data_IF_508780957567
#
_entry.id   IF_508780957567
#
_cell.length_a   1.000
_cell.length_b   1.000
_cell.length_c   1.000
_cell.angle_alpha   90.00
_cell.angle_beta   90.00
_cell.angle_gamma   90.00
#
_symmetry.space_group_name_H-M   'P 1'
#
loop_
_entity.id
_entity.type
_entity.pdbx_description
1 polymer ?
#
# COMPACT_ATOMS: atom_id res chain seq x y z
N UNK A 1 -20.30 -41.56 -45.18
CA UNK A 1 -20.49 -40.38 -44.35
C UNK A 1 -19.44 -39.47 -43.85
N UNK A 2 -19.64 -37.93 -43.89
CA UNK A 2 -18.51 -37.24 -44.21
C UNK A 2 -18.29 -36.44 -42.96
N UNK A 3 -17.52 -36.60 -42.20
CA UNK A 3 -17.32 -35.78 -40.80
C UNK A 3 -16.61 -34.77 -40.94
N UNK A 4 -17.55 -33.67 -41.19
CA UNK A 4 -16.52 -32.07 -41.17
C UNK A 4 -15.85 -31.81 -40.10
N UNK A 5 -15.28 -31.28 -39.96
CA UNK A 5 -14.70 -30.82 -38.51
C UNK A 5 -14.46 -29.36 -38.05
N UNK A 6 -15.32 -29.08 -37.28
CA UNK A 6 -15.89 -27.71 -36.93
C UNK A 6 -14.90 -26.84 -36.13
N UNK A 7 -13.62 -26.21 -36.70
CA UNK A 7 -13.14 -25.63 -36.08
C UNK A 7 -13.82 -24.11 -35.27
N UNK A 8 -13.92 -24.39 -33.69
CA UNK A 8 -14.47 -23.52 -33.15
C UNK A 8 -12.96 -22.56 -32.93
N UNK A 9 -12.81 -20.95 -34.06
CA UNK A 9 -12.22 -20.02 -33.57
C UNK A 9 -12.36 -19.81 -32.10
N UNK A 10 -11.65 -19.90 -31.03
CA UNK A 10 -11.63 -18.66 -29.78
C UNK A 10 -11.39 -17.52 -30.36
N UNK A 11 -12.01 -16.39 -29.57
CA UNK A 11 -11.99 -15.13 -29.95
C UNK A 11 -10.49 -14.69 -28.98
N UNK A 12 -9.38 -14.20 -29.77
CA UNK A 12 -8.13 -14.01 -29.05
C UNK A 12 -8.83 -12.56 -28.29
N UNK A 13 -8.84 -12.55 -26.46
CA UNK A 13 -8.92 -11.23 -25.86
C UNK A 13 -7.77 -10.32 -26.39
N UNK A 14 -7.80 -9.43 -27.11
CA UNK A 14 -6.55 -8.43 -27.33
C UNK A 14 -6.95 -7.70 -26.14
N UNK A 15 -5.90 -8.12 -25.03
CA UNK A 15 -5.81 -7.03 -23.91
C UNK A 15 -4.84 -5.47 -24.69
N UNK A 16 -5.69 -4.85 -24.54
CA UNK A 16 -4.65 -3.58 -25.32
C UNK A 16 -3.83 -3.24 -23.65
N UNK A 17 -2.91 -2.83 -24.18
CA UNK A 17 -1.30 -2.50 -23.52
C UNK A 17 -2.19 -1.07 -23.30
N UNK A 18 -1.84 -0.99 -22.22
CA UNK A 18 -1.63 0.59 -21.17
C UNK A 18 -1.22 1.96 -22.27
N UNK A 19 -1.35 2.89 -22.14
CA UNK A 19 -1.12 3.88 -22.96
C UNK A 19 -0.18 4.66 -21.78
N UNK A 20 1.09 4.86 -23.43
CA UNK A 20 2.77 5.12 -22.55
C UNK A 20 2.72 6.00 -21.68
N UNK A 21 1.63 6.98 -21.14
CA UNK A 21 1.97 8.10 -20.82
C UNK A 21 1.34 7.69 -19.04
N UNK A 22 0.53 6.55 -19.20
CA UNK A 22 0.04 5.84 -18.05
C UNK A 22 1.40 4.89 -17.86
N UNK A 23 1.81 4.20 -18.50
CA UNK A 23 3.37 3.74 -17.98
C UNK A 23 4.93 4.37 -17.26
N UNK A 24 4.34 5.73 -18.00
CA UNK A 24 5.53 6.76 -17.07
C UNK A 24 5.64 6.98 -16.21
N UNK A 25 3.86 7.28 -15.87
CA UNK A 25 3.23 7.63 -14.62
C UNK A 25 3.65 6.89 -13.74
N UNK A 26 3.22 5.67 -14.07
CA UNK A 26 3.44 4.37 -13.24
C UNK A 26 4.72 4.40 -12.79
N UNK A 27 5.87 4.36 -13.61
CA UNK A 27 7.31 4.56 -13.51
C UNK A 27 7.99 5.61 -12.26
N UNK A 28 7.26 6.37 -12.87
CA UNK A 28 7.42 7.77 -11.15
C UNK A 28 7.20 7.24 -9.99
N UNK A 29 5.34 7.37 -10.10
CA UNK A 29 5.05 7.06 -8.99
C UNK A 29 6.21 5.66 -8.24
N UNK A 30 6.33 4.80 -8.82
CA UNK A 30 6.94 3.66 -8.05
C UNK A 30 8.35 4.36 -7.67
N UNK A 31 8.93 5.05 -8.26
CA UNK A 31 10.37 5.83 -8.18
C UNK A 31 10.09 6.32 -6.64
N UNK A 32 9.11 6.98 -6.26
CA UNK A 32 8.89 7.99 -5.04
C UNK A 32 9.02 6.81 -3.52
N UNK A 33 8.32 5.32 -3.84
CA UNK A 33 8.19 4.52 -2.78
C UNK A 33 9.31 4.58 -2.12
N UNK A 34 10.57 3.65 -2.65
CA UNK A 34 11.50 3.75 -2.11
C UNK A 34 12.55 4.54 -1.21
N UNK A 35 12.31 5.80 -1.04
CA UNK A 35 12.89 6.88 -0.37
C UNK A 35 11.99 7.29 1.21
N UNK A 36 10.48 7.01 0.71
CA UNK A 36 9.55 7.47 1.44
C UNK A 36 9.38 6.11 2.29
N UNK A 37 9.76 4.86 2.07
CA UNK A 37 9.71 3.73 2.69
C UNK A 37 10.79 3.48 3.59
N UNK A 38 11.78 4.32 3.00
CA UNK A 38 13.62 3.97 4.01
C UNK A 38 13.34 5.15 4.67
N UNK A 39 12.71 6.12 4.64
CA UNK A 39 12.90 7.45 5.91
C UNK A 39 11.76 7.26 7.13
N UNK A 40 10.58 5.96 6.63
CA UNK A 40 9.32 5.32 7.85
C UNK A 40 10.44 4.73 8.67
N UNK A 41 10.96 3.90 7.90
CA UNK A 41 11.83 2.58 8.80
C UNK A 41 12.88 2.97 9.49
N UNK A 42 13.72 3.72 8.70
CA UNK A 42 14.36 4.80 10.08
C UNK A 42 14.31 5.55 11.00
N UNK A 43 13.02 6.12 10.86
CA UNK A 43 12.57 6.93 12.02
C UNK A 43 11.84 5.95 12.87
N UNK A 44 11.33 4.79 12.44
CA UNK A 44 10.66 3.96 13.67
C UNK A 44 11.70 3.21 14.18
N UNK A 45 13.00 2.80 13.40
CA UNK A 45 13.61 1.76 14.27
C UNK A 45 15.26 3.14 14.97
N UNK A 46 14.73 4.29 14.60
CA UNK A 46 15.92 4.74 15.54
C UNK A 46 15.18 4.98 16.89
N UNK A 47 13.78 5.28 17.13
CA UNK A 47 12.41 5.33 17.94
C UNK A 47 12.62 4.18 18.70
N UNK A 48 12.99 3.14 18.32
CA UNK A 48 12.80 1.83 18.81
C UNK A 48 14.41 1.74 19.99
N UNK A 49 15.06 1.98 19.29
CA UNK A 49 16.34 2.25 20.29
C UNK A 49 16.75 3.04 21.00
N UNK A 50 16.11 4.09 20.50
CA UNK A 50 16.41 5.30 21.86
C UNK A 50 15.17 5.08 23.02
N UNK A 51 13.90 5.10 22.58
CA UNK A 51 12.74 4.93 23.63
C UNK A 51 11.85 3.52 23.59
N UNK A 52 12.30 2.74 22.71
CA UNK A 52 12.22 1.31 22.74
C UNK A 52 10.25 1.12 22.48
N UNK A 53 9.44 0.39 22.36
CA UNK A 53 7.70 0.38 22.18
C UNK A 53 7.11 1.77 22.36
N UNK A 54 7.15 2.70 23.11
CA UNK A 54 6.66 3.65 23.13
C UNK A 54 7.26 4.74 22.39
N UNK A 55 8.13 5.05 22.44
CA UNK A 55 8.75 6.63 21.93
C UNK A 55 8.54 5.86 20.13
N UNK A 56 8.61 4.29 19.66
CA UNK A 56 8.20 4.05 18.23
C UNK A 56 6.80 4.56 17.88
N UNK A 57 5.77 4.02 18.94
CA UNK A 57 4.12 4.95 18.65
C UNK A 57 3.67 5.93 18.53
N UNK A 58 4.67 7.02 19.43
CA UNK A 58 4.47 8.02 20.07
C UNK A 58 5.10 8.90 18.27
N UNK A 59 6.27 8.49 17.74
CA UNK A 59 6.67 8.74 16.60
C UNK A 59 6.05 8.56 15.24
N UNK A 60 5.32 7.29 15.52
CA UNK A 60 4.70 6.73 14.15
C UNK A 60 3.06 7.77 13.97
N UNK A 61 2.92 8.29 15.24
CA UNK A 61 1.58 9.05 15.84
C UNK A 61 2.08 10.58 15.00
N UNK A 62 3.38 10.87 15.19
CA UNK A 62 3.67 12.61 15.01
C UNK A 62 4.47 12.39 13.62
N UNK A 63 4.93 11.96 13.08
CA UNK A 63 5.90 11.84 12.01
C UNK A 63 5.53 11.30 10.69
N UNK A 64 4.92 10.06 10.98
CA UNK A 64 4.39 9.18 9.48
C UNK A 64 3.33 10.71 8.56
N UNK A 65 2.73 10.96 8.84
CA UNK A 65 1.88 11.99 8.08
C UNK A 65 3.02 13.04 7.32
N UNK A 66 3.67 13.67 8.51
CA UNK A 66 4.92 14.91 7.83
C UNK A 66 5.82 14.04 6.80
N UNK A 67 6.44 12.54 6.91
CA UNK A 67 7.60 11.68 6.13
C UNK A 67 6.59 11.74 4.84
N UNK A 68 5.26 11.56 5.16
CA UNK A 68 3.95 11.25 3.94
C UNK A 68 4.49 12.86 2.56
N UNK A 69 4.01 13.96 3.43
CA UNK A 69 4.10 14.69 3.01
C UNK A 69 5.38 15.65 2.52
N UNK A 70 6.51 15.02 3.03
CA UNK A 70 7.70 15.49 2.76
C UNK A 70 8.49 14.54 1.38
N UNK A 71 7.77 13.62 1.41
CA UNK A 71 7.89 12.45 0.07
C UNK A 71 7.24 12.67 -1.01
N UNK A 72 6.03 13.40 -0.88
CA UNK A 72 5.14 14.19 -1.86
C UNK A 72 6.08 14.99 -2.82
N UNK A 73 6.50 15.09 -4.23
CA UNK A 73 6.85 15.36 -4.62
C UNK A 73 5.55 16.28 -5.77
N UNK A 74 5.45 17.29 -5.74
CA UNK A 74 4.08 17.49 -7.03
C UNK A 74 4.87 17.69 -8.25
N UNK A 75 3.50 16.93 -9.22
CA UNK A 75 2.21 16.89 -8.42
C UNK A 75 2.02 16.15 -8.03
N UNK A 76 2.88 14.96 -7.41
CA UNK A 76 2.84 13.60 -6.47
C UNK A 76 1.94 13.74 -5.03
N UNK A 77 0.95 13.72 -4.50
CA UNK A 77 0.88 12.75 -3.24
C UNK A 77 1.35 11.42 -3.10
N UNK A 78 1.85 11.39 -1.15
CA UNK A 78 2.06 10.04 -1.05
C UNK A 78 1.69 9.43 -0.07
N UNK A 79 1.28 8.47 0.14
CA UNK A 79 1.25 7.83 1.95
C UNK A 79 0.58 6.02 1.96
N UNK A 80 0.13 5.88 2.88
CA UNK A 80 -0.39 4.12 2.76
C UNK A 80 -1.85 4.36 3.24
N UNK A 81 -2.22 3.11 2.64
CA UNK A 81 -3.46 2.70 3.40
C UNK A 81 -3.76 1.29 3.51
N UNK A 82 -4.18 0.45 4.47
CA UNK A 82 -4.81 -0.94 4.89
C UNK A 82 -6.50 -0.91 4.72
N UNK A 83 -6.53 -2.45 4.50
CA UNK A 83 -7.98 -2.47 5.08
C UNK A 83 -7.90 -2.81 7.13
N UNK A 84 -7.56 -2.74 7.36
CA UNK A 84 -6.88 -3.16 8.39
C UNK A 84 -5.56 -1.80 9.43
N UNK A 85 -6.51 -0.83 9.47
CA UNK A 85 -5.88 0.93 9.90
C UNK A 85 -5.81 0.55 11.37
N UNK A 86 -4.63 1.32 11.84
CA UNK A 86 -4.41 1.49 13.10
C UNK A 86 -4.90 3.06 13.01
N UNK A 87 -3.83 4.27 11.90
CA UNK A 87 -4.54 5.82 12.25
C UNK A 87 -6.16 5.55 10.59
N UNK A 88 -7.25 6.23 11.68
CA UNK A 88 -7.81 6.01 11.00
C UNK A 88 -8.00 7.17 9.61
N UNK A 89 -7.28 7.91 9.79
CA UNK A 89 -6.72 9.12 8.39
C UNK A 89 -6.12 8.16 7.62
N UNK A 90 -5.86 7.04 7.35
CA UNK A 90 -4.94 5.65 6.34
C UNK A 90 -6.32 5.03 5.88
N UNK A 91 -7.44 5.03 6.35
CA UNK A 91 -8.43 4.26 5.70
C UNK A 91 -8.67 4.18 4.40
N UNK A 92 -8.96 3.26 3.50
CA UNK A 92 -9.03 3.18 2.25
C UNK A 92 -10.15 4.11 1.69
N UNK A 93 -10.19 4.50 1.03
CA UNK A 93 -10.85 5.00 -0.26
C UNK A 93 -11.69 3.82 -1.44
N UNK A 94 -13.07 4.23 -1.76
CA UNK A 94 -13.82 2.96 -2.64
C UNK A 94 -12.63 2.01 -3.40
N UNK A 95 -12.05 2.68 -4.56
CA UNK A 95 -10.75 2.37 -5.00
C UNK A 95 -9.76 1.62 -4.44
N UNK A 96 -8.84 2.51 -3.59
CA UNK A 96 -8.27 1.82 -2.80
C UNK A 96 -8.65 0.52 -2.16
N UNK A 97 -9.60 0.41 -1.58
CA UNK A 97 -10.21 -1.03 -0.92
C UNK A 97 -10.59 -1.97 -1.88
N UNK A 98 -11.23 -2.01 -3.27
CA UNK A 98 -10.91 -2.86 -4.20
C UNK A 98 -9.69 -3.03 -4.90
N UNK A 99 -8.36 -2.49 -4.62
CA UNK A 99 -7.16 -2.44 -5.12
C UNK A 99 -6.70 -3.75 -3.73
N UNK A 100 -6.61 -3.13 -2.45
CA UNK A 100 -6.27 -3.90 -1.22
C UNK A 100 -6.78 -5.42 -1.33
N UNK A 101 -8.02 -5.36 -1.69
CA UNK A 101 -9.18 -7.04 -1.67
C UNK A 101 -8.25 -7.92 -2.37
N UNK A 102 -8.56 -7.27 -3.75
CA UNK A 102 -7.39 -7.77 -5.07
C UNK A 102 -6.23 -8.11 -5.16
N UNK A 103 -5.27 -7.88 -4.14
CA UNK A 103 -3.96 -8.18 -3.45
C UNK A 103 -4.01 -8.80 -2.71
N UNK A 104 -5.20 -8.58 -1.82
CA UNK A 104 -5.36 -10.02 -0.53
C UNK A 104 -5.78 -10.82 -1.56
N UNK A 105 -6.78 -11.30 -2.24
CA UNK A 105 -7.13 -12.34 -3.11
C UNK A 105 -5.62 -12.99 -3.87
N UNK A 106 -5.23 -12.31 -4.25
CA UNK A 106 -4.28 -12.70 -4.97
C UNK A 106 -3.00 -13.20 -4.13
N UNK A 107 -2.93 -12.85 -3.59
CA UNK A 107 -1.85 -13.36 -1.95
C UNK A 107 -2.34 -15.09 -1.32
N UNK A 108 -3.64 -14.84 -1.34
CA UNK A 108 -3.96 -16.35 -1.21
C UNK A 108 -3.67 -17.04 -1.86
N UNK A 109 -3.64 -16.74 -3.28
CA UNK A 109 -3.23 -17.73 -4.36
C UNK A 109 -1.93 -18.01 -4.64
N UNK A 110 -0.99 -17.50 -3.53
CA UNK A 110 0.82 -17.27 -3.71
C UNK A 110 0.83 -16.41 -4.53
N UNK A 111 0.61 -15.58 -4.82
CA UNK A 111 1.51 -14.76 -5.59
C UNK A 111 2.12 -13.91 -4.71
N UNK A 112 3.29 -13.46 -5.43
CA UNK A 112 4.30 -12.50 -4.53
C UNK A 112 3.76 -11.44 -4.30
N UNK A 113 3.57 -10.76 -3.17
CA UNK A 113 3.08 -9.38 -2.93
C UNK A 113 4.20 -8.16 -3.56
N UNK A 114 5.34 -8.60 -3.29
CA UNK A 114 6.48 -7.78 -4.49
C UNK A 114 6.27 -7.35 -6.05
N UNK A 115 5.47 -8.26 -6.05
CA UNK A 115 5.53 -8.01 -8.04
C UNK A 115 3.56 -7.49 -7.72
N UNK A 116 3.12 -6.83 -6.95
CA UNK A 116 1.53 -6.52 -6.73
C UNK A 116 1.50 -5.15 -6.74
N UNK A 117 1.39 -4.35 -8.05
CA UNK A 117 0.66 -2.82 -8.54
C UNK A 117 -0.34 -2.91 -8.72
N UNK A 118 -0.56 -1.58 -8.74
CA UNK A 118 -2.14 -0.87 -9.60
C UNK A 118 -2.07 0.03 -10.02
N UNK A 119 -2.22 0.40 -11.30
CA UNK A 119 -2.16 1.51 -11.90
C UNK A 119 -3.20 1.81 -12.63
N UNK A 120 -4.45 3.16 -12.60
CA UNK A 120 -5.29 3.63 -12.72
C UNK A 120 -5.63 4.92 -12.98
N UNK A 121 -6.20 5.74 -14.07
CA UNK A 121 -7.01 7.15 -13.78
C UNK A 121 -8.09 6.91 -13.47
N UNK A 122 -8.53 7.45 -12.60
CA UNK A 122 -9.84 7.71 -11.97
C UNK A 122 -10.19 8.78 -11.83
N UNK A 123 -11.57 9.42 -12.39
CA UNK A 123 -11.59 10.79 -12.08
C UNK A 123 -10.82 11.71 -12.60
N UNK A 124 -10.10 11.88 -13.47
CA UNK A 124 -8.72 12.65 -13.98
C UNK A 124 -7.65 12.59 -13.05
N UNK A 125 -7.98 11.68 -12.04
CA UNK A 125 -6.50 11.78 -11.21
C UNK A 125 -5.58 10.25 -11.66
N UNK A 126 -4.41 10.19 -11.81
CA UNK A 126 -3.92 8.89 -12.14
C UNK A 126 -3.64 8.48 -11.08
N UNK A 127 -3.65 7.26 -9.96
CA UNK A 127 -3.42 6.62 -8.89
C UNK A 127 -2.44 5.46 -9.24
N UNK A 128 -1.87 5.60 -7.97
CA UNK A 128 -0.76 4.10 -8.45
C UNK A 128 -0.77 3.15 -6.87
N UNK A 129 -1.02 1.98 -6.99
CA UNK A 129 -0.84 1.58 -5.75
C UNK A 129 0.23 0.35 -5.50
N UNK A 130 1.22 0.26 -4.68
CA UNK A 130 2.37 -0.92 -4.33
C UNK A 130 2.07 -1.67 -3.34
N UNK A 131 1.56 -2.78 -3.10
CA UNK A 131 1.39 -4.14 -2.02
C UNK A 131 2.44 -3.67 -1.19
N UNK A 132 2.27 -3.95 0.19
CA UNK A 132 3.35 -3.80 1.41
C UNK A 132 2.97 -4.84 1.76
N UNK A 133 4.26 -6.31 2.11
CA UNK A 133 4.29 -7.02 2.74
C UNK A 133 4.68 -6.84 4.67
N UNK A 134 4.22 -7.78 5.54
CA UNK A 134 4.66 -7.60 6.66
C UNK A 134 5.99 -8.56 6.77
N UNK A 135 6.75 -7.33 7.30
CA UNK A 135 8.50 -7.77 8.21
C UNK A 135 8.46 -8.45 9.19
N UNK A 136 9.48 -9.09 9.05
CA UNK A 136 9.79 -9.26 10.52
C UNK A 136 9.60 -8.48 11.54
N UNK A 137 10.36 -7.74 11.51
CA UNK A 137 10.60 -6.28 12.44
C UNK A 137 8.97 -5.61 12.65
N UNK A 138 8.22 -5.72 11.52
CA UNK A 138 6.91 -5.29 11.96
C UNK A 138 6.02 -5.84 13.18
N UNK A 139 6.40 -7.17 13.05
CA UNK A 139 5.47 -8.03 14.43
C UNK A 139 5.50 -7.45 15.79
N UNK A 140 6.50 -7.02 16.25
CA UNK A 140 6.74 -6.22 17.24
C UNK A 140 5.20 -5.55 18.05
N UNK A 141 4.76 -4.82 16.84
CA UNK A 141 3.41 -3.32 16.59
C UNK A 141 2.61 -4.36 16.19
N UNK A 142 2.43 -5.49 15.13
CA UNK A 142 1.88 -5.43 14.21
C UNK A 142 1.40 -7.51 14.58
N UNK A 143 2.23 -7.74 14.97
CA UNK A 143 1.88 -9.31 15.34
C UNK A 143 0.54 -9.83 16.04
N UNK A 144 0.67 -11.16 16.09
CA UNK A 144 -0.20 -11.90 16.78
C UNK A 144 -0.40 -12.00 18.23
N UNK A 145 1.70 -12.12 18.83
CA UNK A 145 1.91 -11.96 20.33
C UNK A 145 2.41 -10.73 20.43
N UNK A 146 2.12 -9.30 20.50
CA UNK A 146 2.17 -7.84 21.13
C UNK A 146 2.75 -8.81 22.54
N UNK A 147 3.53 -7.67 23.28
CA UNK A 147 4.16 -8.07 24.49
C UNK A 147 2.86 -6.91 25.09
N UNK A 148 2.44 -7.22 26.73
CA UNK A 148 0.94 -6.80 27.18
C UNK A 148 1.68 -5.00 27.34
N UNK A 149 2.85 -4.84 27.41
CA UNK A 149 3.42 -3.30 27.35
C UNK A 149 2.11 -2.38 25.92
N UNK A 150 2.89 -3.17 24.81
CA UNK A 150 2.83 -2.54 23.51
C UNK A 150 1.12 -2.75 23.33
N UNK A 151 0.84 -3.49 23.72
CA UNK A 151 -1.26 -3.47 23.65
C UNK A 151 -1.34 -2.48 24.56
N UNK A 152 -0.60 -2.12 25.78
CA UNK A 152 -1.67 -0.99 26.54
C UNK A 152 -1.40 0.24 26.04
N UNK A 153 -0.29 0.29 25.68
CA UNK A 153 0.79 1.62 24.32
C UNK A 153 -0.56 1.65 23.26
N UNK A 154 -0.75 0.92 22.72
CA UNK A 154 -1.35 0.80 21.39
C UNK A 154 -3.13 0.95 21.83
N UNK A 155 -3.57 1.00 22.28
CA UNK A 155 -5.12 0.76 22.67
C UNK A 155 -5.70 1.89 23.51
N UNK A 156 -4.34 2.80 24.29
CA UNK A 156 -4.07 4.11 24.46
C UNK A 156 -4.19 4.90 22.87
N UNK A 157 -3.04 5.00 22.54
CA UNK A 157 -2.73 6.21 21.48
C UNK A 157 -3.54 5.62 19.79
N UNK A 158 -4.37 4.69 19.75
CA UNK A 158 -5.09 4.09 18.82
C UNK A 158 -6.23 3.31 19.39
N UNK A 159 -7.32 3.77 19.47
CA UNK A 159 -8.58 3.35 20.66
C UNK A 159 -9.05 2.01 19.46
N UNK A 160 -9.11 2.87 18.07
CA UNK A 160 -9.93 2.01 16.88
C UNK A 160 -8.71 1.27 16.14
N UNK A 161 -8.00 0.72 16.76
CA UNK A 161 -6.34 0.15 15.90
C UNK A 161 -6.69 -1.07 15.78
N UNK A 162 -6.92 -1.46 14.54
CA UNK A 162 -7.19 -2.94 13.51
C UNK A 162 -5.84 -3.47 13.17
N UNK A 163 -5.09 -2.95 12.90
CA UNK A 163 -3.74 -3.57 12.65
C UNK A 163 -3.10 -4.29 13.29
N UNK A 164 -3.37 -5.84 13.90
CA UNK A 164 -3.05 -6.28 15.11
C UNK A 164 -2.86 -7.87 14.47
N UNK A 165 -2.07 -8.88 14.81
CA UNK A 165 -2.77 -10.22 14.58
C UNK A 165 -2.04 -10.55 12.91
N UNK A 166 -1.05 -9.95 12.38
CA UNK A 166 -0.27 -10.40 11.24
C UNK A 166 1.09 -11.45 11.41
N UNK A 167 1.23 -12.06 10.29
CA UNK A 167 2.19 -12.83 10.42
C UNK A 167 2.99 -12.30 9.35
N UNK A 168 4.24 -12.82 9.61
CA UNK A 168 5.06 -12.74 8.55
C UNK A 168 5.15 -12.91 7.03
N UNK A 169 4.75 -12.46 5.95
CA UNK A 169 5.16 -12.12 4.61
C UNK A 169 3.21 -11.89 4.33
N UNK A 170 2.12 -11.63 5.11
CA UNK A 170 0.44 -11.11 4.82
C UNK A 170 0.89 -9.84 4.07
N UNK A 171 -0.06 -9.86 3.96
CA UNK A 171 -0.50 -8.00 3.10
C UNK A 171 -0.80 -7.38 4.15
N UNK A 172 -0.11 -5.85 4.82
CA UNK A 172 0.25 -5.28 6.02
C UNK A 172 -0.77 -4.06 5.13
N UNK A 173 -0.94 -3.92 3.86
CA UNK A 173 -1.79 -2.95 2.85
C UNK A 173 -1.01 -2.53 1.67
N UNK A 174 -0.56 -1.13 1.37
CA UNK A 174 -0.02 -0.54 0.35
C UNK A 174 -0.25 1.13 0.41
N UNK A 175 1.20 1.31 -0.36
CA UNK A 175 1.82 2.57 -0.83
C UNK A 175 0.80 3.03 -1.35
N UNK A 176 -0.05 4.30 -1.23
CA UNK A 176 -0.94 4.80 -1.93
C UNK A 176 -0.33 5.98 -2.98
N UNK A 177 -0.23 6.31 -4.31
CA UNK A 177 0.16 7.91 -4.72
C UNK A 177 -1.02 8.27 -5.37
N UNK A 178 -0.91 9.92 -5.71
CA UNK A 178 -2.16 10.27 -6.49
C UNK A 178 -1.09 11.39 -7.21
N UNK A 179 -1.71 11.37 -8.51
CA UNK A 179 -1.56 12.80 -9.15
C UNK A 179 -2.57 12.83 -9.93
N UNK A 180 -2.71 14.65 -9.06
CA UNK A 180 -4.14 15.22 -9.84
C UNK A 180 -4.18 15.25 -11.50
N UNK A 181 -5.12 15.38 -12.29
CA UNK A 181 -4.71 15.83 -13.82
C UNK A 181 -3.82 17.38 -13.97
N UNK A 182 -3.08 17.32 -14.51
CA UNK A 182 -3.12 19.01 -15.35
C UNK A 182 -3.94 19.68 -15.09
N UNK A 183 -3.85 20.47 -14.31
CA UNK A 183 -5.28 21.87 -14.76
C UNK A 183 -4.81 22.72 -16.37
N UNK A 184 -5.61 22.21 -16.76
CA UNK A 184 -6.05 22.99 -18.32
C UNK A 184 -5.93 24.26 -18.20
N UNK A 185 -4.93 25.14 -18.03
CA UNK A 185 -4.53 26.23 -17.73
C UNK A 185 -5.92 26.77 -19.15
N UNK A 186 -6.29 27.40 -19.51
CA UNK A 186 -7.75 28.00 -20.57
C UNK A 186 -7.37 29.20 -20.63
#
# INVERSE_FOLDING_TARGET
MRITPWLALLPLLAHAEPPLDDMLQAHEAAALIPPFRQQLLDTVQTAMRQGGPQEAIRICQLQAPRIAAENGRMPWTVGRTALRVRNPANAPDAWEREVLEDFAHRARQGEPLARMSRAQTVDGEFRYMQAIATAEPCLACHGKALAPEVVALLDSAYPGDQARGFAAGELRGAFSLRRPAAEVVR
#
